data_IF_952306681612
#
_entry.id   IF_952306681612
#
_cell.length_a   1.000
_cell.length_b   1.000
_cell.length_c   1.000
_cell.angle_alpha   90.00
_cell.angle_beta   90.00
_cell.angle_gamma   90.00
#
_symmetry.space_group_name_H-M   'P 1'
#
loop_
_entity.id
_entity.type
_entity.pdbx_description
1 polymer ?
#
# COMPACT_ATOMS: atom_id res chain seq x y z
N UNK A 1 24.86 -6.35 -13.27
CA UNK A 1 23.64 -6.90 -13.42
C UNK A 1 22.65 -8.51 -13.11
N UNK A 2 23.33 -8.34 -14.45
CA UNK A 2 22.81 -9.47 -15.17
C UNK A 2 23.65 -10.92 -14.55
N UNK A 3 24.64 -11.03 -14.10
CA UNK A 3 25.15 -11.57 -12.91
C UNK A 3 24.88 -11.80 -11.77
N UNK A 4 24.20 -10.96 -11.27
CA UNK A 4 23.11 -10.99 -9.92
C UNK A 4 21.70 -11.61 -9.92
N UNK A 5 21.40 -11.09 -11.47
CA UNK A 5 20.09 -11.77 -11.87
C UNK A 5 20.20 -13.30 -11.93
N UNK A 6 21.22 -14.16 -12.76
CA UNK A 6 21.68 -15.36 -13.16
C UNK A 6 21.30 -16.25 -12.01
N UNK A 7 22.67 -15.56 -10.57
CA UNK A 7 22.49 -16.37 -9.24
C UNK A 7 21.18 -16.21 -8.69
N UNK A 8 20.18 -15.43 -8.51
CA UNK A 8 19.13 -15.42 -8.15
C UNK A 8 18.39 -16.62 -8.80
N UNK A 9 18.19 -16.93 -10.36
CA UNK A 9 17.35 -17.99 -11.03
C UNK A 9 17.79 -19.44 -10.52
N UNK A 10 19.09 -19.38 -10.05
CA UNK A 10 19.60 -20.57 -9.56
C UNK A 10 18.89 -20.68 -8.07
N UNK A 11 18.69 -19.97 -7.30
CA UNK A 11 17.68 -19.83 -5.60
C UNK A 11 16.17 -20.13 -5.93
N UNK A 12 15.67 -18.82 -7.09
CA UNK A 12 14.26 -19.48 -7.05
C UNK A 12 13.84 -19.44 -8.34
N UNK A 13 12.53 -20.17 -8.76
CA UNK A 13 12.44 -20.23 -9.73
C UNK A 13 12.17 -18.94 -11.17
N UNK A 14 12.80 -19.02 -12.06
CA UNK A 14 12.95 -17.89 -13.38
C UNK A 14 11.68 -17.69 -13.09
N UNK A 15 10.54 -18.02 -13.51
CA UNK A 15 9.41 -17.70 -13.88
C UNK A 15 8.44 -16.24 -12.98
N UNK A 16 9.35 -16.44 -11.45
CA UNK A 16 9.14 -15.23 -10.88
C UNK A 16 9.69 -14.19 -11.10
N UNK A 17 11.14 -14.14 -11.48
CA UNK A 17 12.06 -12.74 -11.78
C UNK A 17 11.81 -12.46 -13.00
N UNK A 18 11.57 -10.86 -13.28
CA UNK A 18 12.04 -10.31 -14.33
C UNK A 18 12.71 -9.19 -14.21
N UNK A 19 13.45 -8.65 -15.17
CA UNK A 19 14.74 -7.88 -15.68
C UNK A 19 13.93 -6.48 -15.73
N UNK A 20 14.62 -5.27 -15.51
CA UNK A 20 14.12 -3.84 -16.26
C UNK A 20 12.38 -3.95 -16.28
N UNK A 21 12.19 -4.24 -15.11
CA UNK A 21 9.98 -4.43 -14.67
C UNK A 21 10.01 -2.90 -15.12
N UNK A 22 8.45 -2.38 -16.05
CA UNK A 22 8.09 -1.20 -15.32
C UNK A 22 7.42 -0.98 -14.14
N UNK A 23 7.50 -0.36 -13.48
CA UNK A 23 7.06 -0.19 -12.06
C UNK A 23 5.65 0.21 -12.26
N UNK A 24 5.35 0.67 -13.15
CA UNK A 24 4.14 2.14 -13.89
C UNK A 24 2.77 0.51 -14.12
N UNK A 25 3.41 -0.85 -14.36
CA UNK A 25 2.54 -1.90 -13.80
C UNK A 25 2.30 -2.41 -12.56
N UNK A 26 3.16 -2.02 -11.67
CA UNK A 26 3.10 -2.60 -10.60
C UNK A 26 2.37 -1.54 -9.20
N UNK A 27 1.74 -0.37 -9.66
CA UNK A 27 1.29 0.70 -9.17
C UNK A 27 -0.34 1.15 -9.70
N UNK A 28 -1.15 1.61 -8.52
CA UNK A 28 -2.11 2.01 -9.04
C UNK A 28 -2.04 3.17 -9.22
N UNK A 29 -1.00 4.46 -9.19
CA UNK A 29 -1.02 5.07 -9.92
C UNK A 29 -0.17 5.46 -11.43
N UNK A 30 0.30 4.44 -11.86
CA UNK A 30 0.40 3.88 -13.33
C UNK A 30 1.60 4.70 -13.44
N UNK A 31 2.51 5.26 -12.76
CA UNK A 31 3.61 5.97 -12.67
C UNK A 31 4.98 4.65 -12.12
N UNK A 32 5.96 5.27 -13.27
CA UNK A 32 7.17 4.49 -12.42
C UNK A 32 8.36 4.00 -13.70
N UNK A 33 9.55 3.86 -13.90
CA UNK A 33 10.57 3.78 -14.42
C UNK A 33 10.42 2.22 -14.09
N UNK A 34 11.47 1.80 -14.66
CA UNK A 34 11.95 0.26 -14.35
C UNK A 34 12.67 -0.03 -13.06
N UNK A 35 12.08 -0.98 -12.52
CA UNK A 35 12.75 -2.10 -11.55
C UNK A 35 13.99 -2.61 -12.18
N UNK A 36 15.72 -2.76 -11.44
CA UNK A 36 16.51 -3.51 -12.31
C UNK A 36 16.18 -5.47 -12.25
N UNK A 37 15.36 -5.85 -10.98
CA UNK A 37 15.18 -7.06 -10.61
C UNK A 37 13.93 -6.94 -9.84
N UNK A 38 12.84 -7.63 -10.41
CA UNK A 38 11.62 -8.15 -9.96
C UNK A 38 11.30 -9.04 -9.59
N UNK A 39 10.86 -9.73 -8.54
CA UNK A 39 10.49 -10.55 -8.08
C UNK A 39 8.94 -11.09 -7.38
N UNK A 40 8.60 -12.38 -7.87
CA UNK A 40 7.35 -12.29 -7.18
C UNK A 40 6.75 -13.75 -7.01
N UNK A 41 7.42 -14.24 -5.90
CA UNK A 41 7.26 -15.28 -5.33
C UNK A 41 6.07 -16.18 -4.82
N UNK A 42 5.87 -17.52 -5.06
CA UNK A 42 4.79 -17.99 -4.22
C UNK A 42 4.79 -18.50 -2.84
N UNK A 43 5.67 -18.92 -2.30
CA UNK A 43 5.79 -19.54 -0.82
C UNK A 43 7.02 -18.76 -0.33
N UNK A 44 6.82 -18.75 0.65
CA UNK A 44 7.58 -18.16 2.35
C UNK A 44 9.44 -18.46 1.93
N UNK A 45 9.63 -19.88 1.08
CA UNK A 45 10.98 -20.35 1.57
C UNK A 45 11.52 -19.81 0.45
N UNK A 46 10.81 -19.11 -0.83
CA UNK A 46 11.48 -18.09 -1.74
C UNK A 46 11.64 -17.08 -1.78
N UNK A 47 10.50 -16.19 -0.50
CA UNK A 47 10.27 -15.00 -0.49
C UNK A 47 11.88 -15.01 0.79
N UNK A 48 12.21 -15.67 1.88
CA UNK A 48 13.28 -16.14 2.41
C UNK A 48 14.08 -16.12 1.64
N UNK A 49 14.72 -16.45 0.44
CA UNK A 49 15.43 -16.96 -0.35
C UNK A 49 16.10 -15.56 -1.02
N UNK A 50 15.16 -14.89 -1.68
CA UNK A 50 15.67 -13.19 -2.19
C UNK A 50 15.96 -12.65 -0.98
N UNK A 51 14.92 -12.32 0.11
CA UNK A 51 15.85 -11.14 1.18
C UNK A 51 17.20 -12.28 1.61
N UNK A 52 17.43 -13.18 1.97
CA UNK A 52 18.51 -13.57 2.34
C UNK A 52 19.94 -12.98 1.22
N UNK A 53 19.78 -13.38 -0.28
CA UNK A 53 20.20 -13.52 -1.15
C UNK A 53 20.31 -11.60 -1.80
N UNK A 54 19.47 -10.76 -1.39
CA UNK A 54 19.47 -9.63 -1.49
C UNK A 54 20.79 -8.76 0.11
N UNK A 55 20.71 -9.39 0.74
CA UNK A 55 21.40 -9.36 2.21
C UNK A 55 23.06 -9.80 1.74
N UNK A 56 22.86 -10.85 1.26
CA UNK A 56 24.59 -11.15 1.20
C UNK A 56 25.13 -10.46 0.31
N UNK A 57 24.49 -10.45 -1.27
CA UNK A 57 25.07 -9.64 -2.26
C UNK A 57 24.74 -8.00 -2.14
N UNK A 58 24.62 -7.65 -0.91
CA UNK A 58 24.70 -6.07 -0.64
C UNK A 58 23.67 -5.59 -1.76
N UNK A 59 22.77 -5.63 -2.22
CA UNK A 59 21.58 -5.46 -2.75
C UNK A 59 20.41 -4.47 -1.94
N UNK A 60 20.12 -3.62 -2.76
CA UNK A 60 18.89 -2.57 -1.67
C UNK A 60 17.71 -3.46 -2.33
N UNK A 61 16.57 -3.94 -1.53
CA UNK A 61 15.09 -4.69 -1.38
C UNK A 61 14.28 -3.44 -0.86
N UNK A 62 13.59 -3.63 -1.80
CA UNK A 62 12.28 -2.78 -1.84
C UNK A 62 11.09 -3.53 -1.61
N UNK A 63 10.02 -4.00 -0.39
CA UNK A 63 8.87 -4.85 -0.79
C UNK A 63 7.75 -4.28 -1.01
N UNK A 64 7.26 -5.04 -1.52
CA UNK A 64 5.89 -4.23 -2.64
C UNK A 64 4.87 -5.31 -2.40
N UNK A 65 3.34 -4.56 -1.89
CA UNK A 65 1.74 -5.16 -2.01
C UNK A 65 1.72 -4.47 -3.38
N UNK A 66 -0.05 -4.19 -3.09
CA UNK A 66 -0.23 -3.92 -4.75
C UNK A 66 0.08 -2.08 -5.42
N UNK A 67 1.30 -1.77 -4.37
CA UNK A 67 1.59 -0.45 -4.87
C UNK A 67 0.55 0.80 -4.95
N UNK A 68 -0.32 0.63 -4.26
CA UNK A 68 -1.23 1.89 -3.92
C UNK A 68 -1.38 3.02 -3.15
N UNK A 69 0.05 3.35 -2.23
CA UNK A 69 0.44 4.31 -1.79
C UNK A 69 2.24 4.57 -1.92
N UNK A 70 2.24 4.90 -3.51
CA UNK A 70 3.22 4.28 -4.08
C UNK A 70 3.81 5.98 -5.21
N UNK A 71 4.73 6.73 -5.13
CA UNK A 71 4.97 7.27 -6.55
C UNK A 71 6.57 6.69 -6.59
N UNK A 72 6.54 6.37 -7.60
CA UNK A 72 8.02 5.39 -8.10
C UNK A 72 8.22 6.41 -9.29
N UNK A 73 9.57 6.61 -8.77
CA UNK A 73 10.66 7.60 -9.78
C UNK A 73 10.59 7.02 -11.29
N UNK A 74 10.69 8.02 -12.61
CA UNK A 74 10.69 8.09 -13.69
C UNK A 74 12.30 6.68 -13.92
N UNK A 75 12.98 7.50 -13.35
CA UNK A 75 14.11 6.45 -13.69
C UNK A 75 14.39 5.12 -13.25
N UNK A 76 13.28 4.97 -12.64
CA UNK A 76 13.03 3.32 -11.68
C UNK A 76 13.68 3.19 -10.55
N UNK A 77 13.87 2.23 -10.08
CA UNK A 77 14.26 1.45 -8.82
C UNK A 77 15.73 0.54 -9.13
N UNK A 78 16.93 1.20 -7.94
CA UNK A 78 17.87 0.37 -7.60
C UNK A 78 17.31 -1.08 -6.79
N UNK A 79 18.44 -2.25 -7.27
CA UNK A 79 18.26 -3.65 -6.95
C UNK A 79 16.97 -4.60 -7.07
N UNK A 80 16.38 -4.84 -6.02
CA UNK A 80 15.16 -5.86 -6.04
C UNK A 80 14.11 -5.16 -5.64
N UNK A 81 13.30 -5.05 -6.73
CA UNK A 81 11.74 -5.21 -6.02
C UNK A 81 10.72 -6.63 -5.39
N UNK A 82 10.92 -7.00 -4.51
CA UNK A 82 9.68 -8.30 -3.84
C UNK A 82 8.60 -8.08 -3.38
N UNK A 83 7.93 -8.48 -4.90
CA UNK A 83 6.65 -8.53 -4.56
C UNK A 83 5.95 -9.25 -4.17
N UNK A 84 4.72 -8.97 -2.75
CA UNK A 84 3.91 -10.24 -2.25
C UNK A 84 3.01 -9.39 -2.63
N UNK A 85 2.46 -10.14 -3.09
CA UNK A 85 0.70 -10.09 -4.17
C UNK A 85 -0.09 -11.04 -4.14
N UNK A 86 -0.70 -11.23 -5.36
CA UNK A 86 -1.47 -12.28 -6.00
C UNK A 86 -0.84 -13.82 -5.36
N UNK A 87 0.48 -13.90 -5.99
CA UNK A 87 1.01 -15.10 -5.68
C UNK A 87 1.48 -15.53 -4.55
N UNK A 88 1.45 -14.96 -3.91
CA UNK A 88 1.15 -15.32 -2.11
C UNK A 88 0.36 -14.74 -1.38
N UNK A 89 -0.67 -15.35 -2.11
CA UNK A 89 -2.03 -14.77 -1.53
C UNK A 89 -2.83 -15.92 -0.31
N UNK A 90 -3.79 -15.59 0.13
CA UNK A 90 -4.44 -16.92 1.26
C UNK A 90 -5.31 -16.39 2.36
N UNK A 91 -6.55 -16.97 2.36
CA UNK A 91 -7.48 -16.82 3.81
C UNK A 91 -7.43 -18.27 4.10
N UNK A 92 -7.20 -18.44 5.25
CA UNK A 92 -8.01 -19.54 6.40
C UNK A 92 -8.89 -19.08 7.30
N UNK A 93 -9.96 -19.62 7.45
CA UNK A 93 -10.97 -19.38 9.00
C UNK A 93 -10.80 -20.43 9.72
N UNK A 94 -10.89 -20.03 11.37
CA UNK A 94 -11.04 -20.50 12.15
C UNK A 94 -11.85 -19.64 13.06
N UNK A 95 -12.96 -19.67 12.87
CA UNK A 95 -14.17 -19.51 13.97
C UNK A 95 -14.17 -18.11 14.03
N UNK A 96 -14.23 -17.37 14.91
CA UNK A 96 -13.79 -15.71 14.55
C UNK A 96 -12.71 -15.44 14.05
N UNK A 97 -11.50 -16.14 13.95
CA UNK A 97 -10.04 -15.51 13.21
C UNK A 97 -10.14 -15.82 11.46
N UNK A 98 -9.68 -14.69 11.08
CA UNK A 98 -9.03 -15.12 9.81
C UNK A 98 -7.47 -14.84 10.10
N UNK A 99 -6.61 -16.34 9.38
CA UNK A 99 -5.15 -15.86 8.94
C UNK A 99 -5.54 -15.74 7.56
N UNK A 100 -4.22 -14.63 7.20
CA UNK A 100 -4.79 -13.77 6.20
C UNK A 100 -3.13 -13.75 5.53
N UNK A 101 -2.68 -14.48 4.68
CA UNK A 101 -1.11 -14.23 3.46
C UNK A 101 -1.06 -12.81 3.70
N UNK A 102 -0.24 -11.94 3.44
CA UNK A 102 0.52 -11.19 3.10
C UNK A 102 0.09 -9.93 1.82
N UNK A 103 0.20 -11.04 0.81
CA UNK A 103 -0.07 -10.67 -0.80
C UNK A 103 -1.88 -10.27 -0.68
N UNK A 104 -2.61 -10.90 0.51
CA UNK A 104 -4.18 -11.04 -0.41
C UNK A 104 -4.85 -9.42 -0.19
N UNK A 105 -5.24 -9.09 -1.23
CA UNK A 105 -6.25 -7.96 -1.20
C UNK A 105 -7.30 -7.81 -0.02
N UNK A 106 -7.10 -6.74 0.32
CA UNK A 106 -8.45 -6.38 1.64
C UNK A 106 -9.72 -6.30 1.15
N UNK A 107 -9.99 -6.22 0.09
CA UNK A 107 -11.34 -6.83 -0.25
C UNK A 107 -11.79 -8.10 -0.23
N UNK A 108 -10.58 -9.06 -0.72
CA UNK A 108 -10.98 -10.38 -0.30
C UNK A 108 -10.96 -10.97 0.72
N UNK A 109 -10.21 -10.57 1.89
CA UNK A 109 -10.41 -10.51 3.58
C UNK A 109 -11.73 -10.06 3.91
N UNK A 110 -12.24 -8.81 3.33
CA UNK A 110 -13.68 -8.16 3.59
C UNK A 110 -14.74 -8.86 3.09
N UNK A 111 -14.58 -9.48 2.10
CA UNK A 111 -15.76 -10.50 1.47
C UNK A 111 -15.34 -11.88 1.99
N UNK A 112 -14.54 -12.76 2.59
CA UNK A 112 -14.73 -13.77 3.16
C UNK A 112 -14.86 -13.67 4.74
N UNK A 113 -14.58 -12.10 5.55
CA UNK A 113 -15.50 -12.20 6.89
C UNK A 113 -16.92 -12.25 6.45
N UNK A 114 -17.33 -11.19 5.50
CA UNK A 114 -18.73 -11.16 5.32
C UNK A 114 -19.42 -12.75 4.91
N UNK A 115 -18.82 -13.72 4.57
CA UNK A 115 -19.38 -14.51 3.97
C UNK A 115 -19.54 -15.95 5.35
N UNK A 116 -18.46 -15.81 6.23
CA UNK A 116 -18.44 -16.21 7.67
C UNK A 116 -19.62 -15.62 8.31
N UNK A 117 -19.95 -14.46 8.34
CA UNK A 117 -20.71 -13.83 9.21
C UNK A 117 -20.24 -13.23 10.30
N UNK A 118 -18.65 -12.27 9.66
CA UNK A 118 -18.14 -11.43 10.58
C UNK A 118 -17.89 -10.29 10.48
N UNK A 119 -18.68 -9.90 11.25
CA UNK A 119 -17.91 -8.10 11.33
C UNK A 119 -16.71 -7.17 12.14
N UNK A 120 -16.59 -6.16 11.61
CA UNK A 120 -15.38 -5.48 12.26
C UNK A 120 -14.79 -5.08 10.84
N UNK A 121 -14.55 -5.81 10.00
CA UNK A 121 -13.72 -5.62 8.74
C UNK A 121 -14.14 -4.64 7.46
N UNK A 122 -15.49 -4.31 8.18
CA UNK A 122 -16.04 -3.32 6.69
C UNK A 122 -15.78 -2.76 6.48
N UNK A 123 -14.67 -1.77 6.79
CA UNK A 123 -14.15 -0.38 6.77
C UNK A 123 -12.58 -1.00 5.52
N UNK A 124 -12.51 -2.00 5.30
CA UNK A 124 -11.22 -2.23 4.47
C UNK A 124 -11.35 -2.67 3.14
N UNK A 125 -12.74 -3.25 3.44
CA UNK A 125 -13.10 -3.71 1.77
C UNK A 125 -13.01 -2.73 0.53
N UNK A 126 -13.04 -1.63 0.86
CA UNK A 126 -12.45 -0.69 -0.15
C UNK A 126 -10.97 0.14 -0.11
N UNK A 127 -10.39 -0.33 0.53
CA UNK A 127 -9.00 0.19 0.27
C UNK A 127 -8.01 -0.63 -0.80
N UNK A 128 -7.31 -0.38 -1.41
CA UNK A 128 -6.85 -0.51 -2.79
C UNK A 128 -5.48 -1.46 -2.31
N UNK A 129 -5.24 -1.97 -1.20
CA UNK A 129 -3.80 -2.33 -0.25
C UNK A 129 -4.06 -4.09 -0.60
N UNK A 130 -2.84 -4.86 -0.29
CA UNK A 130 -2.99 -6.00 0.35
C UNK A 130 -3.21 -6.13 1.98
N UNK A 131 -2.83 -7.16 2.34
CA UNK A 131 -2.85 -7.46 4.04
C UNK A 131 -1.55 -6.91 4.68
N UNK A 132 -0.57 -7.58 4.29
CA UNK A 132 1.20 -6.93 4.30
C UNK A 132 1.48 -5.22 4.24
N UNK A 133 0.55 -4.91 3.51
CA UNK A 133 0.68 -3.21 3.55
C UNK A 133 -0.35 -2.66 4.04
N UNK A 134 -1.90 -3.01 4.71
CA UNK A 134 -2.12 -2.66 5.24
C UNK A 134 -2.11 -2.62 6.98
N UNK A 135 -1.19 -3.96 7.03
CA UNK A 135 -0.58 -3.79 8.93
C UNK A 135 0.81 -3.06 8.87
N UNK A 136 1.81 -2.81 8.13
CA UNK A 136 2.91 -1.84 7.54
C UNK A 136 2.46 -0.52 7.82
N UNK A 137 1.01 0.08 7.29
CA UNK A 137 0.57 1.59 7.65
C UNK A 137 -0.50 1.37 8.10
N UNK A 138 -0.71 0.76 9.27
CA UNK A 138 -2.18 0.28 10.24
C UNK A 138 -3.01 1.24 9.03
N UNK A 139 -3.65 0.94 7.88
CA UNK A 139 -4.91 1.28 6.99
C UNK A 139 -5.63 1.21 7.88
N UNK A 140 -6.18 2.02 7.65
CA UNK A 140 -8.29 2.37 8.35
C UNK A 140 -8.79 3.62 7.26
N UNK A 141 -9.90 3.58 7.31
CA UNK A 141 -11.13 4.07 6.41
C UNK A 141 -12.53 4.05 7.26
N UNK A 142 -13.18 5.22 6.95
CA UNK A 142 -14.88 5.42 7.74
C UNK A 142 -14.64 4.90 9.25
N UNK A 143 -13.30 5.44 10.08
CA UNK A 143 -13.58 4.91 11.60
C UNK A 143 -13.08 3.62 11.81
N UNK A 144 -12.63 2.98 11.38
CA UNK A 144 -12.05 1.25 11.54
C UNK A 144 -10.70 1.80 11.19
N UNK A 145 -9.62 0.65 11.53
CA UNK A 145 -8.14 0.62 11.43
C UNK A 145 -7.42 -0.83 11.59
N UNK A 146 -6.55 -1.21 11.03
CA UNK A 146 -5.95 -2.57 11.40
C UNK A 146 -5.62 -2.67 13.58
N UNK A 147 -5.11 -2.05 13.56
CA UNK A 147 -4.98 -2.02 15.31
C UNK A 147 -6.36 -2.41 15.77
N UNK A 148 -7.55 -2.24 15.21
CA UNK A 148 -8.67 -2.79 16.21
C UNK A 148 -8.98 -3.86 16.07
N UNK A 149 -8.58 -4.99 14.61
CA UNK A 149 -8.93 -6.07 14.62
C UNK A 149 -7.81 -6.96 14.60
N UNK A 150 -6.79 -6.33 14.49
CA UNK A 150 -5.14 -7.34 13.99
C UNK A 150 -4.71 -8.17 15.66
N UNK A 151 -4.62 -9.35 15.47
CA UNK A 151 -4.41 -10.18 16.69
C UNK A 151 -2.91 -10.26 17.11
N UNK A 152 -2.07 -11.09 15.73
CA UNK A 152 -1.07 -11.15 15.88
C UNK A 152 -0.61 -10.83 14.22
N UNK A 153 0.81 -11.07 14.11
CA UNK A 153 1.53 -10.62 12.65
C UNK A 153 2.88 -11.48 12.54
N UNK A 154 2.78 -12.44 11.50
CA UNK A 154 4.14 -13.19 11.32
C UNK A 154 5.42 -12.44 10.26
N UNK A 155 6.04 -12.13 10.87
CA UNK A 155 7.29 -11.32 9.87
C UNK A 155 8.49 -12.16 10.05
N UNK A 156 9.24 -11.90 8.94
CA UNK A 156 10.75 -12.10 8.22
C UNK A 156 11.32 -11.09 8.85
N UNK A 157 12.46 -11.00 9.89
CA UNK A 157 13.66 -9.96 9.82
C UNK A 157 14.32 -9.44 9.16
N UNK A 158 14.75 -8.76 9.15
CA UNK A 158 16.48 -8.36 8.68
C UNK A 158 17.67 -9.69 8.79
N UNK A 159 17.37 -10.05 9.53
CA UNK A 159 18.34 -11.19 10.33
C UNK A 159 17.87 -12.41 9.34
N UNK A 160 16.92 -12.85 8.43
CA UNK A 160 16.52 -14.21 8.23
C UNK A 160 15.50 -14.85 9.20
N UNK A 161 14.95 -14.01 10.43
CA UNK A 161 14.80 -14.90 11.79
C UNK A 161 12.94 -14.47 11.24
N UNK A 162 12.14 -15.83 11.07
CA UNK A 162 10.79 -15.62 11.26
C UNK A 162 10.18 -15.63 12.72
N UNK A 163 9.47 -14.23 13.14
CA UNK A 163 8.84 -14.31 14.56
C UNK A 163 7.43 -13.56 14.33
N UNK A 164 6.39 -14.15 15.43
CA UNK A 164 5.17 -13.75 15.18
C UNK A 164 5.10 -12.45 16.45
N UNK A 165 4.69 -11.60 16.24
CA UNK A 165 5.02 -10.21 17.14
C UNK A 165 3.12 -10.50 17.40
N UNK A 166 2.56 -10.20 18.78
CA UNK A 166 1.15 -9.58 18.91
C UNK A 166 0.95 -8.16 18.39
N UNK A 167 -0.44 -8.10 18.23
CA UNK A 167 -0.42 -6.47 18.03
C UNK A 167 -0.26 -5.80 18.75
N UNK A 168 -0.02 -5.51 20.25
CA UNK A 168 0.60 -4.80 21.16
C UNK A 168 2.33 -4.11 21.25
N UNK A 169 2.67 -5.53 20.67
CA UNK A 169 4.48 -5.04 19.85
C UNK A 169 4.61 -4.25 18.31
N UNK A 170 3.20 -4.14 17.90
CA UNK A 170 3.60 -3.94 16.02
C UNK A 170 3.83 -2.00 16.75
N UNK A 171 3.46 -1.76 17.60
CA UNK A 171 3.25 0.18 17.82
C UNK A 171 2.25 0.71 16.83
N UNK A 172 0.95 0.37 16.54
CA UNK A 172 0.70 0.43 15.30
C UNK A 172 -0.02 2.43 15.55
N UNK A 173 0.25 3.03 14.76
CA UNK A 173 -0.02 4.49 14.75
C UNK A 173 -0.97 4.85 13.40
N UNK A 174 -0.48 6.16 13.44
CA UNK A 174 -1.32 6.77 11.92
C UNK A 174 0.10 6.53 10.86
N UNK A 175 -0.43 5.88 9.87
CA UNK A 175 0.66 5.68 8.60
C UNK A 175 1.81 5.04 9.48
N UNK A 176 2.20 4.36 10.37
CA UNK A 176 3.79 3.49 11.03
C UNK A 176 2.78 2.24 11.81
N UNK A 177 4.09 1.50 11.86
CA UNK A 177 4.03 0.30 12.87
C UNK A 177 5.33 -0.24 13.23
N UNK A 178 5.58 -1.06 14.05
CA UNK A 178 6.94 -1.25 14.61
C UNK A 178 7.27 -2.19 13.35
N UNK A 179 6.61 -2.57 12.13
CA UNK A 179 6.96 -3.43 11.05
C UNK A 179 8.08 -2.56 10.00
N UNK A 180 7.29 -1.84 9.96
CA UNK A 180 7.71 0.08 9.11
C UNK A 180 9.01 0.37 9.43
N UNK A 181 9.55 0.38 10.87
CA UNK A 181 10.16 1.36 11.61
C UNK A 181 11.59 0.40 11.56
N UNK A 182 11.30 -1.19 11.74
CA UNK A 182 12.07 -2.43 11.58
C UNK A 182 13.05 -2.65 10.51
N UNK A 183 11.77 -2.12 9.00
CA UNK A 183 11.60 -2.63 7.78
C UNK A 183 11.86 -4.74 7.56
N UNK A 184 10.90 -4.98 8.77
CA UNK A 184 10.62 -6.44 8.28
C UNK A 184 9.30 -6.84 7.56
N UNK A 185 9.78 -8.02 6.65
CA UNK A 185 8.47 -8.35 5.77
C UNK A 185 7.46 -8.93 6.48
N UNK A 186 6.33 -8.52 6.30
CA UNK A 186 4.87 -9.44 6.41
C UNK A 186 5.06 -10.31 5.71
N UNK A 187 4.83 -11.85 6.34
CA UNK A 187 4.30 -12.85 5.81
C UNK A 187 2.69 -13.02 5.87
N UNK A 188 2.30 -13.22 7.24
CA UNK A 188 1.03 -13.18 7.34
C UNK A 188 0.19 -12.77 8.78
N UNK A 189 -0.87 -12.41 9.11
CA UNK A 189 -1.59 -12.49 9.93
C UNK A 189 -2.68 -12.72 10.59
N UNK A 190 -3.07 -12.36 11.73
CA UNK A 190 -4.32 -12.91 12.47
C UNK A 190 -5.38 -12.18 12.55
N UNK A 191 -6.55 -11.60 12.04
CA UNK A 191 -7.48 -10.75 12.84
C UNK A 191 -8.90 -11.30 13.17
N UNK A 192 -9.04 -10.93 14.27
CA UNK A 192 -9.80 -11.44 15.02
C UNK A 192 -11.47 -10.43 14.80
N UNK A 193 -12.22 -11.29 14.67
CA UNK A 193 -13.73 -10.86 14.32
C UNK A 193 -14.82 -10.82 15.48
N UNK A 194 -15.61 -10.58 15.22
CA UNK A 194 -17.26 -10.70 16.25
C UNK A 194 -18.29 -11.10 14.81
N UNK A 195 -19.07 -12.25 15.49
CA UNK A 195 -20.13 -12.59 15.10
C UNK A 195 -21.30 -11.52 14.66
N UNK A 196 -21.48 -11.25 13.70
CA UNK A 196 -22.82 -10.56 12.84
C UNK A 196 -23.77 -10.77 12.52
N UNK A 197 -24.85 -9.87 11.85
CA UNK A 197 -25.70 -9.93 10.73
C UNK A 197 -25.04 -10.09 9.50
N UNK A 198 -25.52 -11.10 8.92
CA UNK A 198 -24.65 -10.89 7.39
C UNK A 198 -25.54 -9.59 6.50
N UNK A 199 -26.30 -9.51 6.49
CA UNK A 199 -27.05 -8.44 6.13
C UNK A 199 -27.01 -7.08 6.20
N UNK A 200 -26.64 -7.05 7.80
CA UNK A 200 -26.37 -5.70 8.37
C UNK A 200 -24.74 -5.25 7.95
N UNK A 201 -23.92 -6.59 7.78
CA UNK A 201 -22.33 -6.39 7.27
C UNK A 201 -22.62 -6.14 6.01
N UNK A 202 -23.04 -6.66 5.22
CA UNK A 202 -23.10 -6.27 3.29
C UNK A 202 -23.49 -5.06 3.37
N UNK A 203 -24.86 -4.53 4.17
CA UNK A 203 -25.47 -3.01 4.07
C UNK A 203 -24.34 -1.88 4.37
N UNK A 204 -23.63 -2.65 5.47
CA UNK A 204 -22.03 -1.51 5.58
C UNK A 204 -21.30 -1.03 4.46
N UNK A 205 -20.79 -2.21 4.40
CA UNK A 205 -19.93 -2.53 3.78
C UNK A 205 -20.49 -1.51 2.01
N UNK A 206 -21.63 -2.30 1.28
CA UNK A 206 -22.42 -1.39 0.34
C UNK A 206 -22.28 -0.64 0.41
N UNK A 207 -22.11 0.73 1.81
CA UNK A 207 -22.46 1.76 1.93
C UNK A 207 -21.39 2.79 1.61
N UNK A 208 -20.17 1.69 2.48
CA UNK A 208 -18.52 2.24 2.34
C UNK A 208 -18.05 2.32 0.45
N UNK A 209 -18.98 1.56 0.03
CA UNK A 209 -18.46 1.10 -1.61
C UNK A 209 -18.81 2.47 -2.44
N UNK A 210 -20.29 2.46 -1.63
CA UNK A 210 -21.38 3.74 -2.61
C UNK A 210 -20.31 5.05 -2.19
N UNK A 211 -20.17 5.12 -0.83
CA UNK A 211 -19.29 6.78 -0.93
C UNK A 211 -18.11 6.88 -0.99
N UNK A 212 -17.46 5.95 -1.24
CA UNK A 212 -16.31 5.84 -2.33
C UNK A 212 -16.34 5.82 -3.76
N UNK A 213 -17.40 5.54 -4.50
CA UNK A 213 -17.38 5.58 -6.02
C UNK A 213 -18.69 7.08 -6.16
N UNK A 214 -18.75 7.87 -4.82
CA UNK A 214 -19.09 8.78 -5.41
C UNK A 214 -18.67 10.19 -4.79
N UNK A 215 -17.65 9.61 -3.97
CA UNK A 215 -16.42 11.07 -3.34
C UNK A 215 -14.97 10.83 -3.64
N UNK A 216 -14.51 9.55 -4.27
CA UNK A 216 -13.40 9.71 -4.94
C UNK A 216 -13.17 9.53 -6.50
N UNK A 217 -12.20 10.17 -6.76
CA UNK A 217 -12.16 9.74 -8.42
C UNK A 217 -11.45 8.30 -8.52
N UNK A 218 -12.01 7.45 -8.79
CA UNK A 218 -12.03 5.70 -9.01
C UNK A 218 -11.87 5.35 -10.46
N UNK A 219 -11.74 6.26 -11.18
CA UNK A 219 -12.45 6.28 -12.78
C UNK A 219 -10.58 6.60 -13.18
N UNK A 220 -9.63 7.17 -12.63
CA UNK A 220 -8.19 8.01 -12.64
C UNK A 220 -7.30 7.05 -12.09
N UNK A 221 -6.41 6.43 -12.39
CA UNK A 221 -5.18 5.84 -11.70
C UNK A 221 -4.65 7.09 -10.61
N UNK A 222 -4.17 6.40 -9.27
CA UNK A 222 -4.08 7.43 -8.05
C UNK A 222 -3.17 6.63 -7.13
N UNK A 223 -2.37 7.14 -6.30
CA UNK A 223 -1.91 6.48 -4.98
C UNK A 223 -2.60 6.79 -3.75
N UNK A 224 -4.15 7.47 -4.42
CA UNK A 224 -5.01 7.61 -2.85
C UNK A 224 -4.83 8.91 -2.69
N UNK A 225 -5.06 9.04 -1.06
CA UNK A 225 -4.71 10.43 -0.53
C UNK A 225 -3.37 11.05 -0.64
N UNK A 226 -3.15 12.12 -1.11
CA UNK A 226 -1.75 12.27 -1.64
C UNK A 226 -0.98 12.73 -0.68
N UNK A 227 -1.67 13.79 0.60
CA UNK A 227 -1.16 14.24 1.36
C UNK A 227 -2.04 13.93 2.67
N UNK A 228 -0.95 13.83 3.99
CA UNK A 228 -1.38 13.32 5.18
C UNK A 228 -2.64 14.71 6.25
N UNK A 229 -3.22 14.30 6.30
CA UNK A 229 -4.24 14.85 7.21
C UNK A 229 -3.35 16.13 8.29
N UNK A 230 -3.65 17.36 8.21
CA UNK A 230 -2.45 18.42 8.97
C UNK A 230 -3.58 18.36 10.21
N UNK A 231 -2.70 18.93 11.40
CA UNK A 231 -2.98 18.70 12.61
C UNK A 231 -4.70 19.97 12.77
N UNK A 232 -5.67 19.81 13.27
CA UNK A 232 -6.72 20.73 13.04
C UNK A 232 -7.40 20.88 11.99
N UNK A 233 -7.20 20.33 10.42
CA UNK A 233 -7.35 20.23 9.44
C UNK A 233 -7.88 19.10 8.76
N UNK A 234 -8.37 18.86 7.70
CA UNK A 234 -8.41 18.62 6.21
C UNK A 234 -7.70 18.52 5.25
N UNK A 235 -6.70 18.05 4.82
CA UNK A 235 -5.81 18.31 3.60
C UNK A 235 -6.71 18.80 2.19
N UNK A 236 -7.93 17.96 1.89
CA UNK A 236 -8.39 18.20 0.95
C UNK A 236 -9.20 19.47 1.23
N UNK A 237 -9.74 19.66 2.33
CA UNK A 237 -10.79 21.01 1.94
C UNK A 237 -9.70 22.31 2.37
N UNK A 238 -8.32 22.24 2.78
CA UNK A 238 -7.49 23.23 2.92
C UNK A 238 -7.05 23.01 0.91
N UNK A 239 -6.71 22.60 0.40
CA UNK A 239 -6.37 22.30 -1.30
C UNK A 239 -7.32 22.83 -2.07
N UNK A 240 -9.01 22.61 -1.83
CA UNK A 240 -10.53 23.43 -2.25
C UNK A 240 -10.43 24.77 -2.09
N UNK A 241 -9.86 24.83 -0.96
CA UNK A 241 -10.28 26.75 -0.42
C UNK A 241 -8.86 27.37 -0.84
N UNK A 242 -7.45 26.97 -1.45
CA UNK A 242 -6.52 27.41 -2.19
C UNK A 242 -7.04 27.74 -3.34
N UNK A 243 -8.32 27.04 -3.90
CA UNK A 243 -8.61 27.18 -4.86
C UNK A 243 -7.86 25.88 -6.30
N UNK A 244 -7.41 25.31 -5.91
CA UNK A 244 -6.63 24.26 -6.47
C UNK A 244 -6.99 22.81 -7.22
N UNK A 245 -8.65 22.87 -7.30
CA UNK A 245 -9.33 22.17 -7.80
C UNK A 245 -9.16 22.01 -8.88
N UNK A 246 -8.99 20.80 -9.56
CA UNK A 246 -8.50 20.38 -10.97
C UNK A 246 -6.79 21.49 -11.37
N UNK A 247 -6.30 21.59 -10.52
CA UNK A 247 -4.90 22.20 -11.07
C UNK A 247 -4.07 20.94 -11.83
N UNK A 248 -3.12 21.42 -12.78
CA UNK A 248 -1.85 20.50 -13.28
C UNK A 248 -1.11 20.90 -13.61
N UNK A 249 -0.45 19.94 -13.66
CA UNK A 249 1.63 19.77 -14.35
C UNK A 249 1.49 18.51 -14.81
N UNK A 250 2.09 18.77 -16.20
CA UNK A 250 2.08 17.88 -17.40
C UNK A 250 0.71 17.06 -17.25
N UNK A 251 0.65 15.59 -16.77
CA UNK A 251 -0.84 14.48 -17.04
C UNK A 251 -1.13 14.38 -15.47
N UNK A 252 -0.28 15.15 -14.20
CA UNK A 252 -0.58 15.01 -12.88
C UNK A 252 -1.50 15.95 -12.68
N UNK A 253 -2.80 15.73 -11.82
CA UNK A 253 -4.17 16.95 -11.99
C UNK A 253 -4.37 16.37 -10.32
N UNK A 254 -4.76 18.02 -9.85
CA UNK A 254 -5.87 17.81 -8.64
C UNK A 254 -6.82 17.39 -8.95
N UNK A 255 -7.59 16.18 -8.51
CA UNK A 255 -8.66 15.71 -8.76
C UNK A 255 -10.18 16.51 -8.66
N UNK A 256 -10.76 16.86 -9.57
CA UNK A 256 -11.96 17.50 -9.36
C UNK A 256 -13.03 17.41 -8.41
N UNK A 257 -13.20 15.76 -8.65
CA UNK A 257 -13.65 15.62 -7.62
C UNK A 257 -13.41 15.50 -6.16
N UNK A 258 -12.47 14.81 -5.81
CA UNK A 258 -11.58 15.03 -4.17
C UNK A 258 -10.90 15.29 -4.34
N UNK A 259 -10.22 16.81 -3.73
CA UNK A 259 -9.01 17.53 -3.93
C UNK A 259 -7.68 17.37 -3.13
N UNK A 260 -8.05 16.56 -2.00
CA UNK A 260 -6.90 15.38 -1.38
C UNK A 260 -6.07 14.66 -2.38
N UNK A 261 -6.82 14.12 -3.81
CA UNK A 261 -6.20 12.78 -4.47
C UNK A 261 -5.55 13.86 -5.86
N UNK A 262 -4.09 13.31 -6.22
CA UNK A 262 -3.43 13.49 -7.25
C UNK A 262 -3.82 12.45 -8.24
N UNK A 263 -4.60 12.63 -9.35
CA UNK A 263 -4.86 11.84 -10.22
C UNK A 263 -3.81 11.88 -11.44
N UNK A 264 -3.58 10.96 -12.27
CA UNK A 264 -2.86 10.16 -13.25
C UNK A 264 -3.80 10.54 -14.42
N UNK A 265 -4.27 11.88 -15.26
CA UNK A 265 -4.87 11.89 -16.20
C UNK A 265 -4.29 11.11 -17.89
N UNK A 266 -3.39 10.53 -17.81
CA UNK A 266 -3.38 9.61 -18.87
C UNK A 266 -1.28 9.14 -18.70
N UNK A 267 -0.24 10.00 -19.21
CA UNK A 267 0.48 9.98 -19.18
C UNK A 267 1.86 10.75 -18.03
N UNK A 268 1.14 11.00 -17.03
CA UNK A 268 1.85 11.87 -15.97
C UNK A 268 3.24 10.97 -15.56
N UNK A 269 3.76 11.40 -15.83
CA UNK A 269 5.39 11.61 -14.62
C UNK A 269 5.38 11.77 -13.36
N UNK A 270 6.63 10.79 -12.77
CA UNK A 270 6.77 11.47 -10.84
C UNK A 270 7.52 12.29 -10.84
N UNK A 271 8.01 13.25 -12.00
CA UNK A 271 8.52 14.67 -11.86
C UNK A 271 7.27 15.51 -12.06
N UNK A 272 6.11 15.84 -12.57
CA UNK A 272 5.06 16.12 -12.88
C UNK A 272 4.16 15.97 -11.17
N UNK A 273 4.31 14.59 -10.86
CA UNK A 273 3.56 15.09 -9.57
C UNK A 273 4.46 15.48 -8.17
N UNK A 274 5.85 15.35 -8.57
CA UNK A 274 6.69 16.18 -7.58
C UNK A 274 6.22 17.57 -7.46
N UNK A 275 6.31 17.86 -8.55
CA UNK A 275 6.41 19.50 -8.93
C UNK A 275 5.22 19.88 -8.47
N UNK A 276 3.47 19.40 -8.93
CA UNK A 276 2.31 19.38 -7.85
C UNK A 276 2.57 19.34 -6.83
N UNK A 277 2.72 18.04 -6.59
CA UNK A 277 2.86 18.34 -4.76
C UNK A 277 3.32 19.34 -4.15
N UNK A 278 4.71 20.17 -4.74
CA UNK A 278 5.37 20.92 -3.95
C UNK A 278 4.26 22.45 -4.55
N UNK A 279 4.16 22.89 -5.85
CA UNK A 279 3.15 23.69 -5.77
C UNK A 279 1.75 23.94 -4.82
N UNK A 280 1.45 22.67 -4.60
CA UNK A 280 -0.22 22.35 -3.15
C UNK A 280 0.41 23.28 -2.11
N UNK A 281 1.72 22.56 -1.52
CA UNK A 281 2.08 22.51 -0.18
C UNK A 281 2.78 24.18 -0.14
N UNK A 282 3.08 24.78 -1.19
CA UNK A 282 3.47 26.17 -1.24
C UNK A 282 1.94 27.09 -0.84
N UNK A 283 1.31 26.70 -1.79
CA UNK A 283 0.07 27.80 -2.23
C UNK A 283 -0.87 27.44 -0.81
N UNK A 284 -1.07 26.39 -0.14
CA UNK A 284 -1.59 26.03 0.99
C UNK A 284 -0.89 26.83 1.99
N UNK A 285 0.37 26.87 2.09
CA UNK A 285 0.91 27.46 3.29
C UNK A 285 1.26 29.08 3.18
N UNK A 286 1.35 29.34 1.86
CA UNK A 286 1.10 31.01 2.07
C UNK A 286 -0.24 31.48 2.13
N UNK A 287 -1.04 30.61 1.77
CA UNK A 287 -2.67 31.05 2.05
C UNK A 287 -3.17 31.05 3.88
N UNK A 288 -2.55 29.68 3.92
CA UNK A 288 -2.98 29.56 5.38
C UNK A 288 -2.11 29.03 6.61
N UNK A 289 -0.97 29.08 5.99
CA UNK A 289 0.05 29.06 6.96
C UNK A 289 0.09 27.59 7.67
N UNK A 290 -0.46 26.67 6.99
CA UNK A 290 -0.50 24.96 7.36
C UNK A 290 0.11 24.32 6.33
N UNK A 291 1.02 23.63 6.76
CA UNK A 291 2.08 22.92 6.17
C UNK A 291 1.79 21.72 6.37
N UNK A 292 1.74 21.14 4.65
CA UNK A 292 1.54 20.25 3.90
C UNK A 292 2.16 19.02 4.07
N UNK A 293 2.39 17.48 4.18
CA UNK A 293 2.92 16.42 4.47
C UNK A 293 2.29 15.68 3.66
N UNK A 294 3.13 14.91 2.24
CA UNK A 294 2.62 13.93 1.59
C UNK A 294 2.57 12.75 2.42
N UNK A 295 1.36 11.89 2.11
CA UNK A 295 1.39 10.37 2.16
C UNK A 295 1.88 9.53 1.54
N UNK A 296 1.89 10.29 0.33
CA UNK A 296 2.10 8.88 -1.13
C UNK A 296 3.60 8.78 -0.37
N UNK A 297 4.12 7.38 -0.44
CA UNK A 297 5.24 7.31 -0.45
C UNK A 297 6.74 7.20 -1.88
N UNK A 298 7.83 8.13 -1.80
CA UNK A 298 8.13 8.16 -2.99
C UNK A 298 9.39 6.77 -2.66
N UNK A 299 9.40 6.66 -4.41
CA UNK A 299 10.61 5.34 -4.03
C UNK A 299 11.49 4.90 -5.29
N UNK A 300 12.38 4.96 -5.48
CA UNK A 300 13.60 5.03 -6.67
C UNK A 300 14.71 6.16 -6.67
N UNK A 301 14.94 6.14 -8.21
CA UNK A 301 15.92 7.36 -8.43
C UNK A 301 15.36 8.80 -9.09
N UNK A 302 15.23 9.60 -7.20
CA UNK A 302 15.00 10.75 -8.01
C UNK A 302 15.73 11.94 -8.06
#
# INVERSE_FOLDING_TARGET
MDVKIDKLKQIIPEKYILSNEPMKKHTTFRIGGPADIFAAPEIIEDIEAVCRFAKEEGIPLFVLGNGSNLLVADDGMDGIVLQIYKNYSGIEVNGNELTVKAGTLLSSTSKAALNEELTGFEFAGGIPGTFGGAVVMNAGAYGGEMVQVLKEVKVLTKDGEIKTLKAEELELGYRTSNVLKNEYVVLEGVIALEKGNKEEIKAKMDEYALARKTKQPLEYPSAGSTFKRPEGYFAGKLIQDAGLKGYQVGDAQVSEKHSGFVINRGNATAADVMQLISDVADKVKEQFGVTMEPEVKRVGRF
#
